data_IF_174217618153
#
_entry.id   IF_174217618153
#
_cell.length_a   1.000
_cell.length_b   1.000
_cell.length_c   1.000
_cell.angle_alpha   90.00
_cell.angle_beta   90.00
_cell.angle_gamma   90.00
#
_symmetry.space_group_name_H-M   'P 1'
#
loop_
_entity.id
_entity.type
_entity.pdbx_description
1 polymer ?
#
# COMPACT_ATOMS: atom_id res chain seq x y z
N UNK A 1 8.70 3.17 12.90
CA UNK A 1 8.06 3.27 11.30
C UNK A 1 7.61 1.71 10.93
N UNK A 2 6.47 1.74 10.17
CA UNK A 2 6.35 0.31 9.92
C UNK A 2 7.58 -0.16 8.70
N UNK A 3 7.10 -1.53 9.21
CA UNK A 3 8.07 -2.62 9.06
C UNK A 3 8.13 -3.09 7.59
N UNK A 4 8.94 -2.11 6.25
CA UNK A 4 9.35 -3.04 5.31
C UNK A 4 9.71 -4.19 4.90
N UNK A 5 8.05 -4.73 4.10
CA UNK A 5 8.38 -6.20 3.86
C UNK A 5 8.16 -6.53 1.95
N UNK A 6 8.67 -7.79 1.63
CA UNK A 6 8.21 -8.42 0.50
C UNK A 6 6.96 -9.29 0.24
N UNK A 7 5.85 -8.69 -0.54
CA UNK A 7 4.61 -9.36 -0.67
C UNK A 7 4.63 -9.37 -2.30
N UNK A 8 3.61 -9.94 -2.51
CA UNK A 8 2.89 -10.78 -3.93
C UNK A 8 1.93 -9.83 -4.52
N UNK A 9 2.23 -8.77 -5.61
CA UNK A 9 1.05 -8.12 -6.15
C UNK A 9 0.41 -8.42 -7.20
N UNK A 10 -0.81 -8.56 -7.72
CA UNK A 10 -1.49 -8.45 -8.98
C UNK A 10 -2.16 -7.39 -8.74
N UNK A 11 -1.92 -6.97 -10.83
CA UNK A 11 -2.52 -5.58 -11.21
C UNK A 11 -3.84 -6.21 -12.53
N UNK A 12 -4.95 -6.42 -11.68
CA UNK A 12 -6.22 -6.88 -12.03
C UNK A 12 -7.18 -5.07 -12.84
N UNK A 13 -7.69 -4.77 -14.00
CA UNK A 13 -7.90 -3.55 -14.37
C UNK A 13 -7.50 -2.10 -14.63
N UNK A 14 -6.27 -2.42 -14.43
CA UNK A 14 -5.28 -1.52 -13.72
C UNK A 14 -5.01 -1.06 -12.21
N UNK A 15 -5.52 -1.42 -11.29
CA UNK A 15 -5.47 -1.58 -9.63
C UNK A 15 -4.95 -3.01 -9.59
N UNK A 16 -3.76 -2.14 -8.48
CA UNK A 16 -3.36 -3.29 -7.58
C UNK A 16 -4.19 -3.77 -6.78
N UNK A 17 -3.91 -5.37 -6.38
CA UNK A 17 -4.60 -5.96 -5.17
C UNK A 17 -3.42 -7.10 -4.72
N UNK A 18 -3.17 -6.75 -3.10
CA UNK A 18 -2.65 -8.06 -2.58
C UNK A 18 -2.80 -9.43 -3.21
N UNK A 19 -2.08 -10.09 -3.52
CA UNK A 19 -2.48 -11.62 -3.86
C UNK A 19 -3.31 -12.62 -2.84
N UNK A 20 -3.23 -12.52 -1.54
CA UNK A 20 -4.19 -12.64 -1.09
C UNK A 20 -5.73 -12.72 -1.08
N UNK A 21 -5.70 -11.18 -0.89
CA UNK A 21 -6.80 -10.34 -1.11
C UNK A 21 -7.67 -10.95 -2.47
N UNK A 22 -6.45 -10.77 -3.29
CA UNK A 22 -7.50 -11.37 -4.66
C UNK A 22 -8.00 -12.34 -4.97
N UNK A 23 -7.09 -13.40 -4.35
CA UNK A 23 -7.44 -15.02 -4.19
C UNK A 23 -8.69 -15.09 -3.11
N UNK A 24 -8.88 -14.75 -2.30
CA UNK A 24 -10.02 -14.24 -1.40
C UNK A 24 -11.21 -14.15 -1.85
N UNK A 25 -11.23 -13.29 -3.00
CA UNK A 25 -12.12 -12.60 -3.64
C UNK A 25 -12.91 -13.15 -5.15
N UNK A 26 -11.82 -14.71 -5.37
CA UNK A 26 -12.34 -15.28 -6.23
C UNK A 26 -11.62 -15.01 -7.31
N UNK A 27 -10.80 -13.61 -7.38
CA UNK A 27 -10.30 -13.36 -8.84
C UNK A 27 -9.09 -14.09 -9.25
N UNK A 28 -8.80 -14.18 -10.76
CA UNK A 28 -7.17 -14.36 -10.55
C UNK A 28 -6.05 -13.63 -11.94
N UNK A 29 -5.66 -13.69 -11.95
CA UNK A 29 -4.69 -12.39 -12.11
C UNK A 29 -3.97 -13.45 -13.61
N UNK A 30 -3.04 -13.08 -14.43
CA UNK A 30 -2.62 -13.40 -15.70
C UNK A 30 -1.19 -13.00 -15.12
N UNK A 31 -0.61 -11.79 -14.18
CA UNK A 31 0.70 -11.79 -14.07
C UNK A 31 0.64 -11.55 -12.68
N UNK A 32 1.71 -11.91 -11.22
CA UNK A 32 1.95 -11.33 -10.32
C UNK A 32 3.61 -10.61 -10.15
N UNK A 33 3.48 -10.10 -9.89
CA UNK A 33 5.04 -9.09 -9.18
C UNK A 33 4.98 -9.01 -7.51
N UNK A 34 6.32 -9.28 -7.54
CA UNK A 34 7.33 -9.01 -5.91
C UNK A 34 7.37 -7.85 -5.44
N UNK A 35 6.61 -7.29 -5.10
CA UNK A 35 7.39 -5.69 -4.66
C UNK A 35 7.76 -5.70 -3.03
N UNK A 36 8.37 -4.67 -2.75
CA UNK A 36 8.40 -4.16 -1.24
C UNK A 36 7.51 -3.13 -1.10
N UNK A 37 7.27 -3.64 0.26
CA UNK A 37 5.80 -2.29 0.56
C UNK A 37 5.86 -2.19 2.18
N UNK A 38 4.97 -1.55 2.44
CA UNK A 38 4.89 -0.96 4.33
C UNK A 38 3.55 -0.91 4.58
N UNK A 39 2.75 -1.57 5.56
CA UNK A 39 1.75 -1.55 6.01
C UNK A 39 1.27 -0.33 7.20
N UNK A 40 -0.20 0.45 7.08
CA UNK A 40 -0.44 1.50 7.55
C UNK A 40 -1.83 0.99 7.81
N UNK A 41 -2.23 0.39 9.00
CA UNK A 41 -3.44 0.35 9.43
C UNK A 41 -4.17 1.21 9.93
N UNK A 42 -5.63 1.01 9.24
CA UNK A 42 -6.28 2.16 9.82
C UNK A 42 -7.97 1.81 9.83
N UNK A 43 -8.86 2.57 10.99
CA UNK A 43 -10.25 2.49 10.66
C UNK A 43 -11.09 2.53 9.14
N UNK A 44 -10.76 4.16 8.40
CA UNK A 44 -11.10 4.21 7.37
C UNK A 44 -9.72 4.37 6.16
N UNK A 45 -9.83 3.02 5.47
CA UNK A 45 -8.49 2.63 4.78
C UNK A 45 -8.41 3.48 3.65
N UNK A 46 -9.92 3.81 3.05
CA UNK A 46 -9.71 4.68 1.87
C UNK A 46 -9.53 6.40 2.02
N UNK A 47 -9.98 7.17 3.28
CA UNK A 47 -9.79 8.30 3.72
C UNK A 47 -8.34 7.98 3.72
N UNK A 48 -7.22 6.96 4.36
CA UNK A 48 -5.97 7.30 4.81
C UNK A 48 -5.41 7.11 2.93
N UNK A 49 -5.51 6.15 2.24
CA UNK A 49 -5.05 5.98 1.08
C UNK A 49 -5.39 7.53 0.13
N UNK A 50 -6.06 8.03 0.24
CA UNK A 50 -6.70 9.42 -0.60
C UNK A 50 -5.57 10.49 -0.20
N UNK A 51 -5.48 10.57 1.46
CA UNK A 51 -4.65 11.36 2.30
C UNK A 51 -2.85 11.00 1.77
N UNK A 52 -2.76 9.82 1.71
CA UNK A 52 -1.45 9.37 1.33
C UNK A 52 -0.87 9.53 0.23
N UNK A 53 -1.79 9.65 -1.20
CA UNK A 53 -1.38 9.57 -2.33
C UNK A 53 -1.38 11.03 -2.39
N UNK A 54 -1.64 12.39 -2.14
CA UNK A 54 -1.43 13.57 -1.76
C UNK A 54 -0.27 13.88 -1.19
N UNK A 55 -0.13 13.02 -0.76
CA UNK A 55 1.31 13.29 0.49
C UNK A 55 2.79 13.31 -0.47
N UNK A 56 3.08 11.86 -1.07
CA UNK A 56 3.96 10.82 -1.41
C UNK A 56 4.12 11.49 -2.87
N UNK A 57 3.53 11.45 -3.54
CA UNK A 57 3.11 11.81 -5.00
C UNK A 57 4.12 11.78 -5.71
N UNK A 58 4.06 9.81 -6.21
CA UNK A 58 5.03 10.03 -6.94
C UNK A 58 4.79 9.22 -8.29
N UNK A 59 6.02 8.40 -9.09
CA UNK A 59 5.46 7.76 -10.39
C UNK A 59 5.80 6.53 -10.14
N UNK A 60 6.35 6.16 -8.74
CA UNK A 60 6.73 4.54 -8.41
C UNK A 60 6.64 4.59 -7.25
N UNK A 61 5.65 4.84 -6.42
CA UNK A 61 4.75 4.69 -5.18
C UNK A 61 3.43 4.77 -5.14
N UNK A 62 3.08 2.87 -5.11
CA UNK A 62 1.59 2.94 -5.34
C UNK A 62 0.78 2.63 -4.03
N UNK A 63 -0.39 3.46 -3.75
CA UNK A 63 -1.26 2.91 -2.37
C UNK A 63 -1.92 2.17 -2.81
N UNK A 64 -2.55 0.80 -1.90
CA UNK A 64 -2.89 0.09 -2.44
C UNK A 64 -4.30 0.16 -0.97
N UNK A 65 -5.21 -0.18 -1.20
CA UNK A 65 -6.23 -0.51 -0.38
C UNK A 65 -6.05 -1.58 0.04
N UNK A 66 -6.17 -2.11 1.40
CA UNK A 66 -6.41 -3.73 1.86
C UNK A 66 -7.18 -4.06 2.31
N UNK A 67 -8.83 -3.81 2.01
CA UNK A 67 -10.04 -4.31 2.78
C UNK A 67 -9.66 -5.35 4.07
N UNK A 68 -9.13 -6.78 3.63
CA UNK A 68 -8.57 -7.44 4.56
C UNK A 68 -8.05 -7.58 5.68
N UNK A 69 -6.68 -6.76 5.42
CA UNK A 69 -5.89 -6.23 6.34
C UNK A 69 -6.17 -5.63 7.78
N UNK A 70 -7.44 -4.77 7.11
CA UNK A 70 -8.13 -3.24 7.66
C UNK A 70 -7.09 -2.22 7.36
N UNK A 71 -6.35 -1.99 6.16
CA UNK A 71 -5.53 -0.86 6.04
C UNK A 71 -5.21 -0.52 4.75
N UNK A 72 -3.20 0.09 4.38
CA UNK A 72 -2.79 0.43 3.57
C UNK A 72 -1.70 0.12 3.30
N UNK A 73 -1.21 -0.68 2.00
CA UNK A 73 0.12 -1.20 1.45
C UNK A 73 0.17 0.09 0.73
N UNK A 74 1.55 0.87 1.27
CA UNK A 74 2.53 1.55 0.53
C UNK A 74 3.69 0.54 -0.10
N UNK A 75 3.45 0.66 -1.80
CA UNK A 75 4.65 0.05 -2.73
C UNK A 75 5.46 0.73 -2.90
N UNK A 76 6.34 -0.01 -3.37
CA UNK A 76 7.63 0.82 -3.97
C UNK A 76 8.80 -0.01 -4.32
N UNK A 77 9.75 0.44 -5.31
CA UNK A 77 11.18 0.27 -4.96
C UNK A 77 11.56 0.31 -3.50
N UNK A 78 12.66 -0.14 -2.76
CA UNK A 78 13.32 0.07 -1.23
C UNK A 78 13.48 0.83 -0.75
N UNK A 79 14.59 1.47 -2.04
CA UNK A 79 15.68 2.87 -1.66
C UNK A 79 14.44 4.02 -1.97
N UNK A 80 12.86 4.09 -2.05
CA UNK A 80 12.20 4.93 -2.46
C UNK A 80 11.06 4.66 -1.69
N UNK A 81 10.61 3.88 -0.76
CA UNK A 81 10.22 3.82 0.01
C UNK A 81 10.84 4.57 1.47
N UNK A 82 11.60 3.77 1.70
CA UNK A 82 12.35 4.68 2.92
C UNK A 82 11.83 6.42 2.87
N UNK A 83 11.95 7.10 2.15
CA UNK A 83 11.76 8.72 2.31
C UNK A 83 10.23 9.11 2.41
N UNK A 84 9.34 7.91 1.53
CA UNK A 84 8.17 8.23 1.71
C UNK A 84 7.75 7.70 2.93
N UNK A 85 8.08 6.68 3.16
CA UNK A 85 7.59 6.04 4.42
C UNK A 85 7.76 7.29 5.75
N UNK A 86 8.71 7.78 5.79
CA UNK A 86 9.14 9.13 6.54
C UNK A 86 8.15 10.45 6.65
N UNK A 87 8.27 10.81 5.41
CA UNK A 87 6.94 11.77 5.15
C UNK A 87 5.53 11.50 5.62
N UNK A 88 5.08 10.03 5.17
CA UNK A 88 3.87 9.56 5.84
C UNK A 88 3.69 9.49 6.95
N UNK A 89 5.11 8.96 8.11
CA UNK A 89 5.22 9.03 9.60
C UNK A 89 5.12 10.51 10.26
N UNK A 90 5.11 11.78 9.64
CA UNK A 90 5.70 12.71 9.56
C UNK A 90 4.47 13.53 10.01
N UNK A 91 3.14 13.27 8.89
CA UNK A 91 2.38 13.71 8.67
C UNK A 91 0.73 12.58 8.70
N UNK A 92 1.08 12.31 9.53
CA UNK A 92 0.08 10.82 10.63
C UNK A 92 -0.32 12.00 12.35
N UNK A 93 -1.43 12.53 11.85
CA UNK A 93 -2.09 13.03 12.87
C UNK A 93 -1.09 12.24 14.32
N UNK A 94 0.01 13.01 15.24
CA UNK A 94 -0.02 12.44 16.82
C UNK A 94 -0.90 12.20 17.49
N UNK A 95 -1.59 11.25 17.82
CA UNK A 95 -3.10 11.04 18.55
C UNK A 95 -3.34 11.38 19.83
N UNK A 96 -3.74 12.57 20.38
CA UNK A 96 -3.55 13.56 21.84
C UNK A 96 -4.27 11.87 22.56
#
# INVERSE_FOLDING_TARGET
>A
MPNIVRLQFAKIDGEWLELEDMQSRGLAAERSWSSFCAFFRAPDPEALAASMRKLVSPPHIDIVVSPSAGGVWVLGAYYQLEPALARLASSAPRGR
#
